data_IF_848050359261
#
_entry.id   IF_848050359261
#
_cell.length_a   1.000
_cell.length_b   1.000
_cell.length_c   1.000
_cell.angle_alpha   90.00
_cell.angle_beta   90.00
_cell.angle_gamma   90.00
#
_symmetry.space_group_name_H-M   'P 1'
#
loop_
_entity.id
_entity.type
_entity.pdbx_description
1 polymer ?
#
# COMPACT_ATOMS: atom_id res chain seq x y z
N UNK A 1 6.54 -0.39 15.85
CA UNK A 1 6.47 0.63 14.51
C UNK A 1 5.40 1.52 15.30
N UNK A 2 5.71 3.36 14.61
CA UNK A 2 4.56 4.10 14.50
C UNK A 2 4.01 3.84 13.37
N UNK A 3 2.77 3.98 12.86
CA UNK A 3 1.91 4.04 11.31
C UNK A 3 0.74 5.21 11.36
N UNK A 4 1.05 6.13 10.48
CA UNK A 4 0.04 6.89 10.15
C UNK A 4 -0.59 6.62 8.60
N UNK A 5 -1.92 6.50 8.79
CA UNK A 5 -2.23 6.46 7.61
C UNK A 5 -3.09 8.03 6.93
N UNK A 6 -2.40 8.49 6.11
CA UNK A 6 -2.71 9.91 5.35
C UNK A 6 -3.76 10.27 4.93
N UNK A 7 -3.47 9.29 3.74
CA UNK A 7 -5.28 9.15 2.95
C UNK A 7 -4.71 7.69 2.34
N UNK A 8 -6.47 7.52 1.87
CA UNK A 8 -6.75 5.92 1.13
C UNK A 8 -8.12 6.53 0.27
N UNK A 9 -7.12 5.57 -0.61
CA UNK A 9 -8.70 5.22 -1.56
C UNK A 9 -8.32 5.93 -3.16
N UNK A 10 -9.38 6.25 -3.96
CA UNK A 10 -9.09 6.56 -5.26
C UNK A 10 -8.52 8.02 -5.70
N UNK A 11 -8.86 8.80 -4.14
CA UNK A 11 -8.59 10.52 -4.46
C UNK A 11 -7.07 10.24 -4.07
N UNK A 12 -6.59 9.58 -3.71
CA UNK A 12 -5.26 9.55 -3.23
C UNK A 12 -4.46 9.36 -1.82
N UNK A 13 -3.53 8.00 -1.99
CA UNK A 13 -2.74 7.45 -0.72
C UNK A 13 -1.48 7.77 -0.90
N UNK A 14 -1.47 7.02 0.98
CA UNK A 14 -0.20 7.93 1.56
C UNK A 14 -0.46 7.55 3.20
N UNK A 15 0.93 6.91 2.96
CA UNK A 15 0.89 6.40 4.79
C UNK A 15 2.40 6.28 5.16
N UNK A 16 2.51 6.98 6.03
CA UNK A 16 3.82 7.28 7.00
C UNK A 16 4.04 6.34 7.83
N UNK A 17 4.91 5.73 8.12
CA UNK A 17 5.78 4.64 8.96
C UNK A 17 7.07 5.40 9.92
N UNK A 18 7.24 4.93 10.92
CA UNK A 18 8.55 5.13 11.71
C UNK A 18 8.82 4.23 12.73
N UNK A 19 10.07 3.57 12.88
CA UNK A 19 10.80 2.49 14.02
C UNK A 19 11.25 2.97 14.82
N UNK A 20 11.08 4.36 15.17
CA UNK A 20 12.11 5.44 16.13
C UNK A 20 13.26 6.33 15.58
N UNK A 21 13.75 5.41 14.79
CA UNK A 21 15.28 5.89 13.96
C UNK A 21 15.14 6.04 12.78
N UNK A 22 14.29 5.20 11.78
CA UNK A 22 13.84 5.73 10.27
C UNK A 22 12.69 6.09 10.27
N UNK A 23 12.23 7.04 9.07
CA UNK A 23 10.88 6.79 8.54
C UNK A 23 10.93 7.31 7.09
N UNK A 24 9.50 6.34 6.65
CA UNK A 24 9.09 6.51 5.00
C UNK A 24 8.02 6.92 5.01
N UNK A 25 7.68 7.08 3.64
CA UNK A 25 6.46 7.47 3.20
C UNK A 25 5.97 5.85 1.97
N UNK A 26 4.77 5.66 2.42
CA UNK A 26 4.54 4.50 1.70
C UNK A 26 3.34 4.83 0.79
N UNK A 27 3.63 5.06 -0.50
CA UNK A 27 2.89 5.91 -1.89
C UNK A 27 2.79 7.54 -1.30
N UNK A 28 2.74 8.34 -2.28
CA UNK A 28 2.41 9.83 -2.30
C UNK A 28 1.53 10.45 -3.35
N UNK A 29 0.47 9.70 -3.11
CA UNK A 29 -0.58 9.89 -4.21
C UNK A 29 -1.46 11.58 -3.70
N UNK A 30 -1.25 11.78 -2.61
CA UNK A 30 -2.17 13.18 -2.25
C UNK A 30 -0.87 14.28 -1.99
N UNK A 31 -1.30 15.87 -2.35
CA UNK A 31 -0.67 16.84 -2.56
C UNK A 31 0.42 17.13 -1.21
N UNK A 32 1.75 17.48 -1.63
CA UNK A 32 2.88 17.84 -0.67
C UNK A 32 2.38 18.27 0.79
N UNK A 33 1.77 19.12 0.59
CA UNK A 33 1.12 19.72 1.79
C UNK A 33 0.29 18.99 2.60
N UNK A 34 -0.69 18.28 2.14
CA UNK A 34 -1.22 17.33 2.80
C UNK A 34 0.10 16.51 3.56
N UNK A 35 0.61 15.86 2.84
CA UNK A 35 2.27 14.96 3.49
C UNK A 35 2.75 15.88 4.40
N UNK A 36 3.34 16.92 4.46
CA UNK A 36 3.70 18.08 5.24
C UNK A 36 2.96 18.03 6.59
N UNK A 37 1.38 18.17 6.35
CA UNK A 37 0.57 18.40 8.13
C UNK A 37 0.90 16.59 8.72
N UNK A 38 0.70 15.41 7.75
CA UNK A 38 0.73 14.18 7.84
C UNK A 38 1.76 13.91 8.75
N UNK A 39 3.08 14.58 8.20
CA UNK A 39 4.22 14.43 8.70
C UNK A 39 4.60 15.58 9.94
N UNK A 40 3.42 16.08 10.50
CA UNK A 40 3.80 17.30 11.48
C UNK A 40 5.38 18.13 11.21
N UNK A 41 5.04 18.67 9.70
CA UNK A 41 6.35 19.37 9.64
C UNK A 41 8.02 18.94 9.19
N UNK A 42 7.29 17.25 9.86
CA UNK A 42 8.99 16.83 9.16
C UNK A 42 9.56 16.11 8.32
N UNK A 43 8.84 16.39 6.72
CA UNK A 43 8.96 15.61 5.90
C UNK A 43 10.52 15.93 5.45
N UNK A 44 11.61 17.11 5.89
CA UNK A 44 12.78 16.98 5.68
C UNK A 44 13.54 16.00 6.51
N UNK A 45 12.88 15.40 7.40
CA UNK A 45 13.27 13.98 8.26
C UNK A 45 13.07 12.95 7.52
N UNK A 46 12.11 12.69 6.55
CA UNK A 46 11.22 11.68 5.59
C UNK A 46 12.74 11.18 5.27
N UNK A 47 13.39 9.60 5.41
CA UNK A 47 14.87 9.08 4.90
C UNK A 47 13.95 8.70 3.32
N UNK A 48 12.92 8.37 2.85
CA UNK A 48 12.28 8.24 1.37
C UNK A 48 10.96 7.82 1.09
N UNK A 49 10.53 7.75 0.06
CA UNK A 49 9.02 7.22 -0.42
C UNK A 49 9.68 6.11 -0.71
N UNK A 50 8.32 5.03 -0.60
CA UNK A 50 8.25 4.21 -1.80
C UNK A 50 6.99 3.77 -2.11
N UNK A 51 7.31 3.91 -3.99
CA UNK A 51 5.94 3.90 -4.51
C UNK A 51 5.72 2.72 -5.75
N UNK A 52 4.45 2.60 -5.17
CA UNK A 52 4.07 1.14 -5.75
C UNK A 52 3.57 1.03 -7.18
N UNK A 53 3.35 2.32 -7.56
CA UNK A 53 3.21 1.60 -9.22
C UNK A 53 2.83 3.83 -9.77
N UNK A 54 2.24 3.71 -10.93
CA UNK A 54 2.45 5.16 -11.78
C UNK A 54 1.38 5.98 -11.78
N UNK A 55 0.12 5.49 -11.11
CA UNK A 55 -1.09 6.00 -10.74
C UNK A 55 -1.19 7.28 -10.27
N UNK A 56 -2.00 7.94 -10.55
CA UNK A 56 -1.95 9.33 -9.96
C UNK A 56 -2.04 9.58 -8.63
N UNK A 57 -2.98 8.73 -8.52
CA UNK A 57 -3.13 8.20 -6.92
C UNK A 57 -2.24 7.47 -5.65
N UNK A 58 -1.59 7.15 -6.58
CA UNK A 58 -0.34 6.96 -5.54
C UNK A 58 1.32 7.01 -5.67
N UNK A 59 1.46 8.03 -7.33
CA UNK A 59 2.50 8.86 -7.63
C UNK A 59 2.40 10.76 -7.82
N UNK A 60 0.76 10.68 -7.57
CA UNK A 60 1.10 12.48 -7.79
C UNK A 60 1.84 13.44 -7.48
N UNK A 61 2.86 13.16 -6.10
CA UNK A 61 3.58 14.21 -5.53
C UNK A 61 4.97 13.44 -5.46
N UNK A 62 5.23 12.98 -6.33
CA UNK A 62 6.71 12.14 -6.64
C UNK A 62 7.25 13.34 -7.35
N UNK A 63 7.19 14.08 -8.28
CA UNK A 63 8.20 14.94 -8.75
C UNK A 63 8.54 15.86 -8.02
N UNK A 64 7.33 16.63 -7.28
CA UNK A 64 7.33 17.30 -6.31
C UNK A 64 8.14 17.04 -4.89
N UNK A 65 8.40 15.98 -4.41
CA UNK A 65 8.92 14.72 -3.14
C UNK A 65 10.45 14.89 -3.97
N UNK A 66 11.23 14.79 -4.96
CA UNK A 66 11.70 14.56 -5.75
C UNK A 66 12.97 15.94 -6.07
N UNK A 67 11.87 17.51 -6.16
CA UNK A 67 12.61 18.44 -5.72
C UNK A 67 12.87 19.28 -4.35
N UNK A 68 12.17 18.71 -3.40
CA UNK A 68 12.40 18.74 -2.33
C UNK A 68 14.14 18.18 -1.36
N UNK A 69 14.37 17.50 -2.66
CA UNK A 69 15.42 16.32 -2.19
C UNK A 69 15.33 14.95 -1.26
N UNK A 70 13.81 14.77 -1.34
CA UNK A 70 13.52 13.63 -1.10
C UNK A 70 14.12 12.13 -1.62
N UNK A 71 14.71 11.02 -1.06
CA UNK A 71 14.81 9.71 -1.87
C UNK A 71 13.36 9.36 -2.26
N UNK A 72 13.43 8.57 -3.75
CA UNK A 72 11.79 8.13 -4.00
C UNK A 72 12.50 6.62 -4.52
N UNK A 73 12.08 5.26 -3.95
CA UNK A 73 12.09 4.05 -4.45
C UNK A 73 11.12 3.70 -5.09
N UNK A 74 11.11 3.53 -6.29
CA UNK A 74 10.21 2.86 -7.69
C UNK A 74 10.56 2.05 -8.33
N UNK A 75 9.66 1.78 -9.21
CA UNK A 75 10.31 1.09 -10.68
C UNK A 75 10.46 2.18 -12.10
N UNK A 76 10.83 1.55 -12.56
CA UNK A 76 11.84 2.50 -13.65
C UNK A 76 10.22 3.11 -14.94
N UNK A 77 9.06 2.44 -14.38
CA UNK A 77 7.89 2.91 -15.21
C UNK A 77 7.40 4.23 -13.96
N UNK A 78 6.88 4.42 -12.98
CA UNK A 78 6.92 5.32 -12.45
C UNK A 78 7.84 6.46 -12.65
N UNK A 79 8.81 6.35 -12.53
CA UNK A 79 10.16 7.44 -13.57
C UNK A 79 9.84 7.89 -14.31
N UNK A 80 9.45 7.27 -15.16
CA UNK A 80 9.33 7.69 -16.73
C UNK A 80 8.15 8.41 -16.48
N UNK A 81 6.52 8.34 -16.11
CA UNK A 81 5.38 8.64 -16.04
C UNK A 81 5.49 9.98 -15.41
N UNK A 82 6.64 9.97 -14.19
CA UNK A 82 6.41 11.63 -12.86
C UNK A 82 7.95 12.37 -13.20
N UNK A 83 8.90 11.82 -13.48
CA UNK A 83 9.97 12.37 -13.57
C UNK A 83 11.23 11.56 -14.73
N UNK A 84 10.85 12.11 -15.63
CA UNK A 84 11.69 11.15 -16.98
C UNK A 84 13.12 11.84 -17.13
N UNK A 85 13.41 12.91 -16.06
CA UNK A 85 14.81 13.28 -16.32
C UNK A 85 15.22 12.92 -15.06
N UNK A 86 15.02 12.02 -13.96
CA UNK A 86 15.72 11.51 -12.63
C UNK A 86 17.05 12.06 -11.95
N UNK A 87 16.59 12.77 -11.28
CA UNK A 87 17.57 12.98 -10.68
C UNK A 87 18.26 11.99 -9.53
N UNK A 88 19.51 12.76 -9.19
CA UNK A 88 20.04 11.66 -7.89
C UNK A 88 19.40 11.02 -7.15
N UNK A 89 18.26 11.68 -6.73
CA UNK A 89 17.47 10.81 -5.41
C UNK A 89 16.37 10.12 -5.73
N UNK A 90 15.98 9.69 -7.40
CA UNK A 90 15.24 9.03 -7.76
C UNK A 90 15.99 7.46 -8.02
N UNK A 91 15.75 6.54 -7.03
CA UNK A 91 16.01 5.43 -6.41
C UNK A 91 15.56 4.17 -7.23
N UNK A 92 15.82 3.88 -8.96
CA UNK A 92 14.88 3.05 -9.58
C UNK A 92 15.21 1.24 -8.32
N UNK A 93 14.47 0.78 -7.93
CA UNK A 93 14.29 -0.68 -7.72
C UNK A 93 14.38 -1.41 -8.75
N UNK A 94 15.20 -2.11 -8.35
CA UNK A 94 16.19 -3.09 -9.47
C UNK A 94 15.87 -4.52 -9.87
N UNK A 95 15.93 -5.33 -10.54
CA UNK A 95 15.40 -6.14 -10.85
C UNK A 95 16.19 -7.67 -11.35
N UNK A 96 16.34 -8.22 -11.01
CA UNK A 96 16.89 -9.99 -11.51
C UNK A 96 15.79 -10.51 -12.25
N UNK A 97 15.64 -10.59 -13.86
CA UNK A 97 14.78 -11.28 -14.45
C UNK A 97 13.73 -10.19 -13.88
N UNK A 98 12.66 -11.18 -13.57
CA UNK A 98 11.01 -10.52 -13.04
C UNK A 98 11.38 -9.97 -11.57
N UNK A 99 11.84 -10.59 -10.66
CA UNK A 99 12.29 -10.53 -9.67
C UNK A 99 12.69 -9.10 -8.66
N UNK A 100 11.93 -8.11 -8.21
CA UNK A 100 12.51 -7.18 -7.80
C UNK A 100 13.71 -7.45 -6.59
N UNK A 101 14.52 -6.74 -6.70
CA UNK A 101 15.60 -7.08 -5.53
C UNK A 101 15.70 -6.03 -4.12
N UNK A 102 15.89 -6.69 -3.08
CA UNK A 102 16.02 -5.96 -1.83
C UNK A 102 16.81 -4.69 -1.57
N UNK A 103 16.55 -3.84 -0.84
CA UNK A 103 17.20 -2.68 -0.59
C UNK A 103 17.03 -2.63 0.88
N UNK A 104 18.34 -1.41 1.53
CA UNK A 104 17.96 -0.78 2.56
C UNK A 104 17.80 0.56 2.68
N UNK A 105 16.74 1.05 3.62
CA UNK A 105 16.54 2.88 3.50
C UNK A 105 17.08 2.76 5.71
N UNK A 106 18.11 3.68 6.16
CA UNK A 106 18.43 3.34 6.96
C UNK A 106 18.20 2.14 7.88
N UNK A 107 17.13 2.01 8.87
CA UNK A 107 17.00 1.08 9.83
C UNK A 107 16.22 -0.05 9.21
N UNK A 108 15.14 0.04 7.97
CA UNK A 108 14.48 -0.12 7.27
C UNK A 108 14.91 -1.46 5.97
N UNK A 109 14.88 -2.75 5.78
CA UNK A 109 14.89 -3.66 5.04
C UNK A 109 13.91 -3.92 4.22
N UNK A 110 14.16 -3.52 2.33
CA UNK A 110 12.51 -3.39 2.12
C UNK A 110 12.41 -4.54 0.84
N UNK A 111 12.03 -5.63 0.88
CA UNK A 111 11.82 -6.48 0.08
C UNK A 111 10.51 -6.31 -0.99
N UNK A 112 10.92 -5.75 -2.22
CA UNK A 112 9.97 -5.50 -2.75
C UNK A 112 9.30 -6.75 -3.43
N UNK A 113 7.60 -6.59 -3.79
CA UNK A 113 7.31 -8.10 -4.16
C UNK A 113 6.21 -7.81 -5.41
N UNK A 114 5.79 -8.05 -6.44
CA UNK A 114 5.24 -8.12 -7.64
C UNK A 114 3.94 -8.06 -7.33
N UNK A 115 2.68 -7.28 -7.76
CA UNK A 115 1.37 -8.08 -7.78
C UNK A 115 0.41 -7.42 -9.13
N UNK A 116 -0.59 -8.38 -8.88
CA UNK A 116 -1.93 -7.97 -10.24
C UNK A 116 -1.87 -6.59 -10.22
N UNK A 117 -1.79 -6.31 -11.34
CA UNK A 117 -2.28 -5.12 -11.70
C UNK A 117 -2.65 -4.39 -13.36
N UNK A 118 -3.02 -3.59 -13.35
CA UNK A 118 -3.23 -2.91 -15.47
C UNK A 118 -1.78 -2.88 -15.71
N UNK A 119 -1.43 -1.76 -14.74
CA UNK A 119 0.59 -1.67 -14.60
C UNK A 119 1.35 -1.89 -13.91
N UNK A 120 2.52 -2.21 -14.06
CA UNK A 120 3.76 -2.77 -13.13
C UNK A 120 3.22 -2.16 -12.02
N UNK A 121 3.02 -2.84 -10.60
CA UNK A 121 2.99 -2.80 -9.57
C UNK A 121 3.60 -3.69 -8.21
N UNK A 122 4.03 -2.89 -7.21
CA UNK A 122 5.09 -3.47 -6.21
C UNK A 122 4.34 -3.63 -4.97
N UNK A 123 4.09 -4.63 -3.94
CA UNK A 123 4.03 -4.18 -2.42
C UNK A 123 5.44 -4.59 -2.10
N UNK A 124 5.29 -4.10 -0.63
CA UNK A 124 6.68 -4.25 -0.24
C UNK A 124 6.46 -4.98 1.64
N UNK A 125 7.54 -5.84 1.73
CA UNK A 125 7.88 -6.26 2.97
C UNK A 125 8.68 -5.67 3.46
N UNK A 126 8.95 -5.05 4.52
CA UNK A 126 9.79 -4.04 5.59
C UNK A 126 9.92 -4.64 6.92
N UNK A 127 11.11 -4.74 6.79
CA UNK A 127 11.61 -5.50 8.05
C UNK A 127 12.48 -4.46 8.77
N UNK A 128 12.14 -3.87 10.08
CA UNK A 128 12.97 -3.01 10.75
C UNK A 128 14.10 -3.44 11.40
N UNK A 129 15.31 -3.26 11.53
CA UNK A 129 16.53 -3.87 12.02
C UNK A 129 16.57 -3.04 13.57
N UNK A 130 15.69 -1.92 13.67
CA UNK A 130 15.56 -0.96 15.01
C UNK A 130 14.64 -1.57 16.14
N UNK A 131 13.48 -2.26 15.43
CA UNK A 131 12.55 -3.10 16.55
C UNK A 131 12.37 -4.50 16.37
N UNK A 132 12.85 -5.00 15.42
CA UNK A 132 12.88 -6.34 15.24
C UNK A 132 11.78 -6.92 14.21
N UNK A 133 10.48 -5.40 14.45
CA UNK A 133 9.06 -5.84 13.44
C UNK A 133 9.12 -5.74 12.15
N UNK A 134 8.48 -6.32 11.20
CA UNK A 134 7.91 -6.67 10.14
C UNK A 134 6.40 -6.10 9.74
N UNK A 135 6.34 -4.97 8.33
CA UNK A 135 5.53 -4.97 7.84
C UNK A 135 4.99 -4.74 6.98
N UNK A 136 3.91 -5.64 5.99
CA UNK A 136 3.60 -6.01 4.83
C UNK A 136 2.74 -4.84 3.94
N UNK A 137 3.41 -4.46 3.23
CA UNK A 137 2.08 -2.83 2.65
C UNK A 137 1.97 -3.56 1.04
N UNK A 138 0.58 -3.87 0.72
CA UNK A 138 0.40 -3.32 -0.88
C UNK A 138 -1.02 -3.32 -1.19
N UNK A 139 -1.44 -2.37 -2.54
CA UNK A 139 -2.35 -2.09 -2.57
C UNK A 139 -2.56 -2.43 -4.13
N UNK A 140 -3.90 -1.99 -4.78
CA UNK A 140 -4.39 -2.39 -6.19
C UNK A 140 -3.94 -3.33 -6.68
N UNK A 141 -4.60 -4.49 -6.16
CA UNK A 141 -4.49 -5.90 -6.79
C UNK A 141 -5.39 -6.89 -6.35
N UNK A 142 -5.85 -7.51 -7.48
CA UNK A 142 -6.85 -8.76 -7.03
C UNK A 142 -6.64 -9.78 -6.11
N UNK A 143 -5.47 -10.21 -5.95
CA UNK A 143 -4.86 -11.69 -5.53
C UNK A 143 -3.23 -11.63 -5.32
N UNK A 144 -2.89 -12.37 -4.16
CA UNK A 144 -1.42 -12.26 -3.64
C UNK A 144 -1.43 -13.68 -3.21
N UNK A 145 -0.44 -13.91 -4.38
CA UNK A 145 -0.01 -15.53 -4.14
C UNK A 145 1.09 -15.79 -2.98
N UNK A 146 1.77 -14.34 -2.33
CA UNK A 146 2.87 -14.98 -1.22
C UNK A 146 2.69 -14.53 0.12
N UNK A 147 3.35 -15.42 0.54
CA UNK A 147 3.17 -15.47 2.19
C UNK A 147 4.71 -15.15 2.58
N UNK A 148 3.72 -14.35 3.63
CA UNK A 148 5.21 -13.47 4.79
C UNK A 148 5.33 -14.11 6.09
N UNK A 149 7.00 -14.21 6.60
CA UNK A 149 7.27 -14.85 7.73
C UNK A 149 7.20 -13.75 8.89
N UNK A 150 6.33 -14.28 9.84
CA UNK A 150 6.27 -13.17 11.21
C UNK A 150 5.88 -12.08 10.70
N UNK A 151 4.67 -11.60 10.72
CA UNK A 151 3.73 -10.23 10.24
C UNK A 151 3.41 -9.68 11.90
N UNK A 152 3.84 -8.67 11.62
CA UNK A 152 3.25 -7.61 12.77
C UNK A 152 2.34 -6.65 12.29
N UNK A 153 2.63 -6.29 11.23
CA UNK A 153 1.72 -4.95 10.79
C UNK A 153 1.11 -5.33 9.66
N UNK A 154 0.12 -5.02 8.68
CA UNK A 154 -0.04 -5.23 7.23
C UNK A 154 -1.32 -4.02 7.49
N UNK A 155 -0.66 -3.49 5.92
CA UNK A 155 -1.67 -2.35 5.07
C UNK A 155 -2.06 -2.71 3.92
N UNK A 156 -3.11 -3.53 3.86
CA UNK A 156 -3.36 -4.26 2.64
C UNK A 156 -4.64 -3.27 2.25
N UNK A 157 -5.16 -3.85 0.58
CA UNK A 157 -6.56 -3.39 0.28
C UNK A 157 -7.42 -4.38 0.58
N UNK A 158 -8.29 -3.75 0.66
CA UNK A 158 -10.00 -4.71 0.96
C UNK A 158 -11.24 -3.83 0.32
N UNK A 159 -11.11 -3.44 -1.20
CA UNK A 159 -12.21 -3.03 -1.75
C UNK A 159 -13.77 -3.11 -1.74
N UNK A 160 -13.65 -4.57 -1.77
CA UNK A 160 -14.99 -4.70 -2.25
C UNK A 160 -15.74 -5.76 -1.70
N UNK A 161 -16.67 -5.93 -1.18
CA UNK A 161 -17.86 -7.21 -1.17
C UNK A 161 -18.57 -7.55 -2.10
N UNK A 162 -18.19 -9.22 -2.39
CA UNK A 162 -18.69 -9.46 -3.77
C UNK A 162 -19.94 -9.46 -3.68
N UNK A 163 -21.02 -9.93 -2.70
CA UNK A 163 -22.31 -9.19 -2.64
C UNK A 163 -22.77 -8.11 -2.64
N UNK A 164 -22.22 -7.26 -1.92
CA UNK A 164 -22.16 -5.68 -2.48
C UNK A 164 -22.47 -5.42 -3.45
N UNK A 165 -21.63 -5.58 -4.19
CA UNK A 165 -20.96 -5.40 -5.48
C UNK A 165 -22.13 -6.02 -6.44
N UNK A 166 -22.34 -7.57 -6.62
CA UNK A 166 -23.28 -7.90 -7.18
C UNK A 166 -24.69 -7.12 -6.77
N UNK A 167 -25.24 -7.15 -5.76
CA UNK A 167 -26.81 -6.18 -5.57
C UNK A 167 -26.56 -4.63 -6.15
N UNK A 168 -25.53 -4.24 -5.52
CA UNK A 168 -25.21 -2.83 -7.12
C UNK A 168 -25.69 -3.10 -8.70
N UNK A 169 -25.39 -4.19 -8.72
CA UNK A 169 -25.74 -4.59 -10.15
C UNK A 169 -26.78 -4.47 -10.89
N UNK A 170 -27.58 -5.47 -9.70
CA UNK A 170 -28.86 -6.30 -10.01
C UNK A 170 -30.07 -4.78 -9.82
N UNK A 171 -29.64 -4.00 -8.99
CA UNK A 171 -29.88 -3.53 -8.36
C UNK A 171 -30.34 -1.66 -9.43
N UNK A 172 -29.15 -1.77 -10.67
CA UNK A 172 -28.63 -0.96 -12.03
C UNK A 172 -28.38 0.38 -11.24
N UNK A 173 -27.23 0.31 -10.17
CA UNK A 173 -26.60 1.19 -9.34
C UNK A 173 -25.30 1.39 -10.29
N UNK A 174 -24.89 0.25 -11.16
CA UNK A 174 -23.49 -0.35 -11.53
C UNK A 174 -23.67 -0.73 -12.62
N UNK A 175 -22.85 -0.31 -13.68
CA UNK A 175 -22.59 -1.05 -14.97
C UNK A 175 -22.06 -2.30 -14.87
N UNK A 176 -22.08 -3.56 -15.49
CA UNK A 176 -21.38 -5.04 -15.41
C UNK A 176 -20.23 -4.66 -16.01
N UNK A 177 -19.75 -3.76 -16.67
CA UNK A 177 -18.51 -3.36 -17.34
C UNK A 177 -17.72 -3.05 -16.02
N UNK A 178 -18.08 -2.65 -15.01
CA UNK A 178 -17.31 -1.93 -13.80
C UNK A 178 -17.11 -3.29 -12.99
N UNK A 179 -17.79 -4.02 -13.02
CA UNK A 179 -17.76 -5.52 -12.33
C UNK A 179 -16.65 -6.04 -12.60
N UNK A 180 -16.57 -6.20 -14.19
CA UNK A 180 -14.90 -7.10 -14.50
C UNK A 180 -14.05 -6.39 -14.66
N UNK A 181 -13.95 -4.78 -14.22
CA UNK A 181 -12.94 -4.44 -14.31
C UNK A 181 -12.36 -4.19 -12.88
N UNK A 182 -13.37 -4.10 -11.93
CA UNK A 182 -12.80 -3.84 -10.32
C UNK A 182 -12.35 -5.40 -9.84
N UNK A 183 -12.98 -6.60 -10.05
CA UNK A 183 -12.64 -7.87 -10.02
C UNK A 183 -11.44 -8.35 -10.28
N UNK A 184 -10.76 -7.75 -11.35
CA UNK A 184 -9.35 -7.57 -12.05
C UNK A 184 -8.16 -6.86 -11.53
N UNK A 185 -8.97 -5.93 -10.50
CA UNK A 185 -7.70 -4.53 -10.27
C UNK A 185 -7.77 -4.82 -8.83
N UNK A 186 -8.89 -4.99 -8.27
CA UNK A 186 -9.09 -4.46 -6.77
C UNK A 186 -9.24 -5.68 -5.99
N UNK A 187 -8.50 -6.04 -4.68
CA UNK A 187 -8.95 -7.36 -3.68
C UNK A 187 -10.39 -7.41 -2.75
N UNK A 188 -11.09 -8.31 -3.12
CA UNK A 188 -12.19 -8.31 -2.13
C UNK A 188 -11.98 -8.70 -0.66
N UNK A 189 -12.83 -8.58 0.82
CA UNK A 189 -12.89 -9.36 1.60
C UNK A 189 -13.06 -10.40 1.50
N UNK A 190 -12.83 -11.56 0.97
CA UNK A 190 -13.25 -12.41 0.97
C UNK A 190 -11.84 -12.88 0.92
N UNK A 191 -11.27 -12.66 -0.45
CA UNK A 191 -9.92 -12.78 -0.93
C UNK A 191 -8.34 -12.44 0.07
N UNK A 192 -9.17 -11.25 0.77
CA UNK A 192 -7.72 -10.90 2.00
C UNK A 192 -8.35 -11.78 3.09
N UNK A 193 -9.36 -12.37 3.35
CA UNK A 193 -9.52 -13.37 4.98
C UNK A 193 -8.66 -14.58 4.24
N UNK A 194 -8.60 -15.18 3.16
CA UNK A 194 -7.93 -16.15 2.46
C UNK A 194 -6.91 -16.21 2.58
N UNK A 195 -6.36 -14.89 2.25
CA UNK A 195 -4.90 -14.70 2.20
C UNK A 195 -4.57 -14.34 3.71
N UNK A 196 -5.35 -14.00 4.79
CA UNK A 196 -4.79 -14.25 6.51
C UNK A 196 -4.87 -15.37 6.77
N UNK A 197 -5.53 -16.22 6.32
CA UNK A 197 -5.68 -17.63 6.68
C UNK A 197 -4.12 -18.51 6.40
N UNK A 198 -4.03 -18.05 5.02
CA UNK A 198 -2.61 -18.71 4.52
C UNK A 198 -0.80 -17.97 5.18
N UNK A 199 -1.18 -17.30 6.09
CA UNK A 199 -0.10 -16.45 6.48
C UNK A 199 0.12 -17.06 8.11
N UNK A 200 0.93 -17.35 8.83
CA UNK A 200 1.40 -16.97 10.25
C UNK A 200 0.93 -15.64 10.85
N UNK A 201 -0.30 -15.54 11.64
CA UNK A 201 -1.13 -14.42 11.98
C UNK A 201 -0.59 -14.47 13.61
N UNK A 202 0.41 -15.27 14.42
CA UNK A 202 0.38 -15.48 15.61
C UNK A 202 1.23 -13.98 16.54
N UNK A 203 1.78 -12.89 15.23
CA UNK A 203 2.81 -11.87 15.42
C UNK A 203 2.21 -11.17 15.19
N UNK A 204 0.99 -10.90 14.75
CA UNK A 204 -0.04 -9.57 14.35
C UNK A 204 -0.46 -9.25 15.61
N UNK A 205 -0.13 -7.37 14.96
CA UNK A 205 -0.50 -6.63 16.14
C UNK A 205 -1.61 -5.71 15.74
N UNK A 206 -1.63 -5.14 14.51
CA UNK A 206 -2.42 -4.48 13.37
C UNK A 206 -2.58 -4.22 12.51
N UNK A 207 -3.59 -4.34 11.85
CA UNK A 207 -3.92 -4.35 10.24
C UNK A 207 -4.91 -3.34 9.90
N UNK A 208 -4.45 -2.63 9.17
CA UNK A 208 -4.99 -1.37 7.76
C UNK A 208 -5.66 -1.87 7.00
N UNK A 209 -6.89 -1.39 7.02
CA UNK A 209 -7.74 -2.35 5.75
C UNK A 209 -7.72 -0.80 4.72
N UNK A 210 -6.93 -0.96 3.86
CA UNK A 210 -6.60 0.47 2.97
C UNK A 210 -8.02 0.38 1.65
N UNK A 211 -7.88 1.53 0.57
CA UNK A 211 -8.37 1.64 -0.20
C UNK A 211 -10.04 0.85 -0.49
N UNK A 212 -10.84 1.07 0.79
CA UNK A 212 -12.30 1.02 0.68
C UNK A 212 -13.10 1.62 -0.42
N UNK A 213 -13.91 0.99 -0.89
CA UNK A 213 -14.98 1.49 -1.93
C UNK A 213 -16.27 1.77 -1.34
N UNK A 214 -16.11 3.28 -1.95
CA UNK A 214 -17.52 3.42 -0.65
C UNK A 214 -18.82 3.40 -1.03
N UNK A 215 -19.05 2.51 -2.29
CA UNK A 215 -20.33 1.88 -2.25
C UNK A 215 -20.14 0.59 -2.28
N UNK A 216 -19.21 -0.01 -2.50
CA UNK A 216 -19.05 -1.40 -2.38
C UNK A 216 -18.43 -2.26 -1.40
N UNK A 217 -18.10 -1.68 -0.10
CA UNK A 217 -17.38 -1.77 0.74
C UNK A 217 -18.64 -1.63 2.39
N UNK A 218 -18.36 -2.96 2.88
CA UNK A 218 -19.33 -2.61 4.10
C UNK A 218 -18.31 -2.70 5.60
N UNK A 219 -17.49 -1.36 5.75
CA UNK A 219 -16.42 -0.93 6.19
C UNK A 219 -16.25 -1.40 7.72
N UNK A 220 -17.74 -1.44 8.87
CA UNK A 220 -17.72 -2.13 10.07
C UNK A 220 -17.53 -3.48 9.57
N UNK A 221 -18.53 -4.34 9.06
CA UNK A 221 -18.37 -5.94 8.50
C UNK A 221 -17.13 -6.53 8.19
N UNK A 222 -16.07 -5.76 7.56
CA UNK A 222 -14.63 -6.06 6.98
C UNK A 222 -14.05 -6.03 8.19
N UNK A 223 -14.25 -4.69 9.11
CA UNK A 223 -13.58 -4.69 10.37
C UNK A 223 -13.34 -6.11 11.17
N UNK A 224 -14.91 -6.40 11.71
CA UNK A 224 -15.22 -7.39 12.16
C UNK A 224 -14.81 -9.11 12.08
N UNK A 225 -15.06 -8.91 10.33
CA UNK A 225 -14.81 -10.23 9.73
C UNK A 225 -12.98 -10.26 10.27
N UNK A 226 -12.14 -9.41 9.39
CA UNK A 226 -10.84 -9.30 9.52
C UNK A 226 -9.88 -9.50 10.46
N UNK A 227 -11.07 -9.35 12.01
CA UNK A 227 -10.70 -9.23 13.39
C UNK A 227 -10.79 -10.69 13.87
N UNK A 228 -11.93 -10.93 13.23
CA UNK A 228 -12.73 -12.47 13.58
C UNK A 228 -11.28 -14.11 13.52
N UNK A 229 -10.84 -13.29 11.98
CA UNK A 229 -9.41 -14.17 11.77
C UNK A 229 -7.89 -13.81 12.25
N UNK A 230 -7.51 -12.85 12.64
CA UNK A 230 -6.41 -12.29 12.74
C UNK A 230 -6.42 -11.78 14.63
N UNK A 231 -7.44 -11.69 15.03
CA UNK A 231 -7.29 -11.80 16.63
C UNK A 231 -6.55 -10.41 17.09
N UNK A 232 -6.36 -9.34 16.48
CA UNK A 232 -5.88 -7.93 16.64
C UNK A 232 -6.37 -6.88 16.52
N UNK A 233 -5.92 -5.70 16.24
CA UNK A 233 -6.92 -4.52 16.09
C UNK A 233 -7.04 -4.14 14.59
N UNK A 234 -8.12 -3.95 14.22
CA UNK A 234 -8.39 -3.44 13.00
C UNK A 234 -9.00 -1.93 12.43
N UNK A 235 -8.11 -1.26 11.75
CA UNK A 235 -8.29 -0.22 11.33
C UNK A 235 -8.95 -0.10 10.04
N UNK A 236 -9.55 0.90 10.00
CA UNK A 236 -10.82 1.73 8.58
C UNK A 236 -9.46 2.62 8.06
N UNK A 237 -8.86 2.84 7.18
CA UNK A 237 -8.66 3.85 6.28
C UNK A 237 -9.05 4.84 5.33
#
# INVERSE_FOLDING_TARGET
>A
MEIKVLASGSSGNCSYINDGKTSLLLDAGIPVSKIRIGTDFRLGAVSGALITHRHGDHAKSVRQLLKTGANIYASEDVFTAAAPDKPYNAKVIRFAGDVPLPFAVGTFSVTPFSVHHDVPNLGFYIHSTATGENLVYFTDTFYLTHTFPALNYLLAECNYDPEALDRNIADDRLAPEFKKRLVRSHMSIDTLIEMLKANDLSHMKQIYLMHLSDNNSRAEEFRRRVQAVAGCEVYLC
#
